data_IF_315619084977
#
_entry.id   IF_315619084977
#
_cell.length_a   1.000
_cell.length_b   1.000
_cell.length_c   1.000
_cell.angle_alpha   90.00
_cell.angle_beta   90.00
_cell.angle_gamma   90.00
#
_symmetry.space_group_name_H-M   'P 1'
#
loop_
_entity.id
_entity.type
_entity.pdbx_description
1 polymer ?
#
# COMPACT_ATOMS: atom_id res chain seq x y z
N UNK A 1 -31.52 -28.31 -40.74
CA UNK A 1 -31.04 -28.37 -38.75
C UNK A 1 -28.97 -27.93 -38.86
N UNK A 2 -28.23 -28.10 -39.58
CA UNK A 2 -27.16 -27.97 -40.01
C UNK A 2 -26.76 -26.53 -39.59
N UNK A 3 -27.86 -25.16 -39.88
CA UNK A 3 -27.52 -23.82 -39.74
C UNK A 3 -27.81 -23.18 -38.42
N UNK A 4 -28.80 -24.39 -37.32
CA UNK A 4 -28.70 -23.82 -35.77
C UNK A 4 -27.46 -24.39 -34.90
N UNK A 5 -26.47 -25.19 -35.24
CA UNK A 5 -25.41 -25.71 -34.62
C UNK A 5 -24.41 -24.08 -35.16
N UNK A 6 -24.53 -23.97 -36.17
CA UNK A 6 -22.96 -22.78 -36.81
C UNK A 6 -23.91 -21.49 -35.27
N UNK A 7 -25.23 -21.15 -35.94
CA UNK A 7 -25.55 -20.36 -34.78
C UNK A 7 -25.35 -20.09 -33.43
N UNK A 8 -25.64 -21.33 -32.80
CA UNK A 8 -24.91 -21.62 -31.70
C UNK A 8 -23.23 -20.97 -31.22
N UNK A 9 -22.53 -21.40 -32.62
CA UNK A 9 -21.16 -21.67 -32.10
C UNK A 9 -21.00 -19.91 -32.39
N UNK A 10 -21.51 -19.56 -33.27
CA UNK A 10 -21.12 -17.96 -33.62
C UNK A 10 -21.41 -17.48 -32.35
N UNK A 11 -22.71 -17.57 -31.82
CA UNK A 11 -23.13 -16.74 -30.73
C UNK A 11 -21.98 -17.58 -29.08
N UNK A 12 -21.53 -18.07 -28.90
CA UNK A 12 -20.50 -18.75 -27.81
C UNK A 12 -19.48 -17.91 -28.11
N UNK A 13 -18.57 -17.69 -29.55
CA UNK A 13 -17.50 -17.47 -29.66
C UNK A 13 -17.45 -15.69 -29.34
N UNK A 14 -18.92 -14.79 -29.53
CA UNK A 14 -18.94 -14.01 -29.34
C UNK A 14 -19.39 -13.94 -27.82
N UNK A 15 -19.86 -14.35 -26.86
CA UNK A 15 -19.89 -14.74 -25.38
C UNK A 15 -18.57 -14.62 -25.41
N UNK A 16 -17.92 -15.07 -25.60
CA UNK A 16 -16.55 -15.56 -25.13
C UNK A 16 -15.30 -14.43 -25.43
N UNK A 17 -15.76 -14.04 -26.41
CA UNK A 17 -15.02 -12.33 -26.73
C UNK A 17 -15.44 -11.24 -26.03
N UNK A 18 -16.56 -11.33 -25.89
CA UNK A 18 -17.10 -10.17 -25.05
C UNK A 18 -17.03 -10.24 -23.63
N UNK A 19 -17.03 -11.41 -22.82
CA UNK A 19 -16.37 -11.47 -21.61
C UNK A 19 -14.75 -11.84 -21.56
N UNK A 20 -14.04 -11.79 -22.40
CA UNK A 20 -12.38 -11.87 -22.49
C UNK A 20 -12.16 -9.83 -22.58
N UNK A 21 -12.85 -9.32 -23.34
CA UNK A 21 -12.67 -7.61 -23.87
C UNK A 21 -13.46 -6.90 -22.11
N UNK A 22 -14.55 -8.02 -21.55
CA UNK A 22 -14.82 -6.95 -20.07
C UNK A 22 -13.57 -7.42 -19.33
N UNK A 23 -13.27 -8.48 -19.21
CA UNK A 23 -12.31 -8.53 -17.74
C UNK A 23 -10.90 -7.88 -18.28
N UNK A 24 -10.48 -7.69 -19.44
CA UNK A 24 -9.39 -6.71 -19.50
C UNK A 24 -9.66 -5.70 -19.50
N UNK A 25 -11.09 -4.98 -19.73
CA UNK A 25 -11.16 -3.44 -19.38
C UNK A 25 -11.32 -3.26 -17.89
N UNK A 26 -12.12 -3.89 -17.20
CA UNK A 26 -11.66 -4.18 -15.78
C UNK A 26 -10.48 -4.08 -15.28
N UNK A 27 -9.65 -5.21 -15.70
CA UNK A 27 -8.38 -5.03 -15.35
C UNK A 27 -7.59 -3.65 -15.14
N UNK A 28 -7.82 -3.02 -16.28
CA UNK A 28 -7.08 -1.73 -17.39
C UNK A 28 -7.43 -0.66 -16.04
N UNK A 29 -8.91 -0.50 -15.81
CA UNK A 29 -9.59 0.50 -15.07
C UNK A 29 -9.09 0.49 -13.73
N UNK A 30 -8.80 -1.53 -12.96
CA UNK A 30 -8.28 -1.31 -11.82
C UNK A 30 -7.09 -0.74 -11.63
N UNK A 31 -6.24 -1.21 -12.83
CA UNK A 31 -4.68 -0.70 -12.73
C UNK A 31 -4.53 1.09 -12.84
N UNK A 32 -5.31 1.64 -13.64
CA UNK A 32 -5.73 3.17 -13.94
C UNK A 32 -6.29 3.76 -12.51
N UNK A 33 -6.76 3.40 -11.96
CA UNK A 33 -7.05 3.96 -10.35
C UNK A 33 -6.01 3.61 -9.71
N UNK A 34 -5.26 2.57 -9.29
CA UNK A 34 -4.11 2.14 -8.55
C UNK A 34 -2.64 3.29 -8.60
N UNK A 35 -2.58 3.29 -10.38
CA UNK A 35 -1.51 4.16 -10.40
C UNK A 35 -2.23 5.89 -10.52
N UNK A 36 -3.70 6.05 -10.22
CA UNK A 36 -3.64 7.21 -10.18
C UNK A 36 -3.67 8.27 -8.38
N UNK A 37 -4.09 6.84 -7.43
CA UNK A 37 -4.12 6.98 -6.12
C UNK A 37 -2.34 7.06 -5.83
N UNK A 38 -1.48 5.89 -6.37
CA UNK A 38 -0.01 6.05 -6.24
C UNK A 38 0.74 7.56 -6.42
N UNK A 39 0.18 8.37 -7.46
CA UNK A 39 0.40 9.65 -8.10
C UNK A 39 -0.28 10.67 -7.14
N UNK A 40 -1.46 10.10 -6.72
CA UNK A 40 -1.82 11.14 -6.02
C UNK A 40 -1.22 11.29 -4.10
N UNK A 41 -0.32 10.25 -4.28
CA UNK A 41 0.22 9.85 -2.70
C UNK A 41 1.69 11.02 -3.37
N UNK A 42 1.02 12.30 -3.66
CA UNK A 42 1.48 13.59 -2.93
C UNK A 42 1.70 13.73 -1.51
N UNK A 43 2.63 13.25 -1.36
CA UNK A 43 2.98 13.26 0.29
C UNK A 43 3.24 14.66 0.32
N UNK A 44 2.65 15.41 1.48
CA UNK A 44 2.77 17.29 1.52
C UNK A 44 4.42 16.83 2.28
N UNK A 45 5.05 17.80 1.52
CA UNK A 45 6.71 17.55 2.19
C UNK A 45 6.89 17.07 3.62
N UNK A 46 6.93 16.15 3.76
CA UNK A 46 7.14 16.31 5.36
C UNK A 46 8.60 16.81 6.23
N UNK A 47 8.25 18.15 6.97
CA UNK A 47 9.45 18.35 7.84
C UNK A 47 10.16 17.13 8.32
N UNK A 48 11.27 17.53 7.08
CA UNK A 48 12.38 17.10 7.60
C UNK A 48 12.87 17.34 8.82
N UNK A 49 12.85 16.77 9.89
CA UNK A 49 14.16 17.25 11.06
C UNK A 49 14.86 16.19 10.63
N UNK A 50 15.88 17.00 10.07
CA UNK A 50 17.66 15.89 10.08
C UNK A 50 18.05 16.20 11.50
N UNK A 51 17.63 14.97 12.36
CA UNK A 51 17.80 14.57 13.29
C UNK A 51 18.66 13.44 13.63
N UNK A 52 20.41 13.50 13.90
CA UNK A 52 21.35 12.78 13.89
C UNK A 52 21.10 11.69 14.84
N UNK A 53 20.36 11.29 15.71
CA UNK A 53 19.98 10.57 16.44
C UNK A 53 19.09 9.52 16.12
N UNK A 54 18.61 9.45 14.52
CA UNK A 54 17.88 8.54 13.97
C UNK A 54 18.57 6.81 13.95
N UNK A 55 17.63 5.91 14.80
CA UNK A 55 18.47 4.38 14.79
C UNK A 55 18.36 4.23 13.05
N UNK A 56 19.25 3.29 12.93
CA UNK A 56 19.12 2.30 11.28
C UNK A 56 17.95 1.52 11.36
N UNK A 57 17.53 1.43 10.57
CA UNK A 57 16.64 0.09 9.90
C UNK A 57 16.86 -0.99 10.98
N UNK A 58 18.20 -1.22 10.76
CA UNK A 58 18.56 -2.78 11.35
C UNK A 58 18.63 -3.29 13.02
N UNK A 59 19.01 -2.22 13.64
CA UNK A 59 18.95 -1.51 14.92
C UNK A 59 17.12 -1.57 15.37
N UNK A 60 16.01 -0.65 14.66
CA UNK A 60 14.80 -1.17 14.81
C UNK A 60 14.39 -2.40 14.62
N UNK A 61 14.85 -3.27 13.69
CA UNK A 61 14.66 -4.61 13.15
C UNK A 61 14.94 -5.77 14.49
N UNK A 62 15.89 -5.33 14.94
CA UNK A 62 16.84 -6.09 16.40
C UNK A 62 16.06 -6.10 17.71
N UNK A 63 15.86 -4.52 17.78
CA UNK A 63 14.72 -4.56 19.31
C UNK A 63 13.73 -4.50 19.27
N UNK A 64 12.67 -5.24 17.91
CA UNK A 64 11.27 -5.76 17.85
C UNK A 64 11.12 -7.37 17.91
N UNK A 65 12.63 -7.85 17.79
CA UNK A 65 13.02 -9.03 17.97
C UNK A 65 12.80 -9.46 19.07
N UNK A 66 13.40 -8.47 19.98
CA UNK A 66 13.77 -9.43 21.40
C UNK A 66 13.41 -9.25 22.33
N UNK A 67 12.67 -8.20 22.92
CA UNK A 67 11.77 -8.36 23.99
C UNK A 67 10.77 -7.17 24.07
N UNK A 68 9.65 -7.45 23.53
CA UNK A 68 8.21 -6.26 23.37
C UNK A 68 7.93 -5.78 25.16
N UNK A 69 8.15 -6.26 26.21
CA UNK A 69 8.39 -5.82 27.83
C UNK A 69 9.44 -5.31 28.18
N UNK A 70 10.07 -5.52 27.11
CA UNK A 70 11.90 -4.61 28.25
C UNK A 70 11.62 -2.73 28.35
N UNK A 71 11.85 -2.82 29.53
CA UNK A 71 11.27 -1.06 29.49
C UNK A 71 13.00 -0.19 29.22
N UNK A 72 13.20 -1.09 28.47
CA UNK A 72 14.87 -0.52 27.67
C UNK A 72 14.78 0.58 27.03
N UNK A 73 15.46 1.84 27.37
CA UNK A 73 15.00 3.19 26.67
C UNK A 73 15.65 2.86 25.10
N UNK A 74 16.06 2.22 24.89
CA UNK A 74 16.80 1.78 23.45
C UNK A 74 15.49 1.09 22.69
N UNK A 75 14.97 0.40 23.36
CA UNK A 75 13.36 -0.35 22.79
C UNK A 75 12.47 0.15 22.54
N UNK A 76 12.17 1.07 23.57
CA UNK A 76 11.09 2.31 23.55
C UNK A 76 11.63 3.36 22.24
N UNK A 77 12.95 3.70 22.17
CA UNK A 77 13.61 4.83 21.09
C UNK A 77 12.75 4.29 19.68
N UNK A 78 13.24 2.92 19.39
CA UNK A 78 13.19 2.03 18.49
C UNK A 78 11.88 1.71 18.00
N UNK A 79 10.73 1.41 18.93
CA UNK A 79 9.16 1.02 18.43
C UNK A 79 8.91 2.56 18.56
N UNK A 80 9.25 3.61 18.64
CA UNK A 80 8.68 5.30 18.36
C UNK A 80 9.02 5.61 17.08
N UNK A 81 10.42 5.07 16.75
CA UNK A 81 10.98 5.34 15.58
C UNK A 81 9.77 4.24 14.42
N UNK A 82 10.20 3.32 14.57
CA UNK A 82 9.27 2.02 13.81
C UNK A 82 7.88 2.55 13.77
N UNK A 83 6.66 2.94 14.75
CA UNK A 83 5.64 3.49 14.67
C UNK A 83 5.56 4.93 14.16
N UNK A 84 6.54 5.66 13.91
CA UNK A 84 6.54 7.50 13.43
C UNK A 84 6.85 6.91 11.46
N UNK A 85 7.72 5.66 11.30
CA UNK A 85 7.87 5.59 10.29
C UNK A 85 6.61 5.08 9.14
N UNK A 86 5.93 4.37 10.15
CA UNK A 86 4.52 2.98 9.84
C UNK A 86 3.93 4.46 9.53
N UNK A 87 3.35 5.21 10.58
CA UNK A 87 2.59 6.85 10.63
C UNK A 87 2.69 7.35 8.96
N UNK A 88 3.76 7.57 8.53
CA UNK A 88 4.33 8.13 7.78
C UNK A 88 3.50 7.57 6.12
N UNK A 89 4.12 6.19 6.48
CA UNK A 89 3.80 5.17 4.82
C UNK A 89 2.39 5.44 4.88
N UNK A 90 1.21 5.67 5.93
CA UNK A 90 -0.13 5.73 6.43
C UNK A 90 -0.59 7.15 6.38
N UNK A 91 -0.23 7.85 6.14
CA UNK A 91 -0.38 9.46 6.13
C UNK A 91 -1.43 9.66 7.17
N UNK A 92 -0.72 9.22 8.23
CA UNK A 92 -1.14 9.18 9.51
C UNK A 92 -1.36 10.51 10.31
N UNK A 93 -0.79 11.71 9.88
CA UNK A 93 -0.37 12.56 10.20
C UNK A 93 -1.32 13.81 11.06
N UNK A 94 -2.55 13.28 10.64
CA UNK A 94 -4.08 13.83 11.20
C UNK A 94 -4.52 13.43 11.89
N UNK A 95 -4.01 12.08 12.86
CA UNK A 95 -4.63 11.52 13.85
C UNK A 95 -4.27 12.45 14.97
N UNK A 96 -5.54 12.64 16.00
CA UNK A 96 -5.32 13.19 16.97
C UNK A 96 -4.45 12.30 18.10
N UNK A 97 -3.11 12.88 18.75
CA UNK A 97 -2.34 11.90 19.48
C UNK A 97 -0.90 11.59 18.91
N UNK A 98 -0.86 11.94 17.46
CA UNK A 98 0.50 11.42 16.93
C UNK A 98 0.94 12.64 17.11
N UNK A 99 2.05 12.42 17.65
CA UNK A 99 2.70 13.94 18.06
C UNK A 99 3.46 14.31 16.96
N UNK A 100 3.03 15.61 16.72
CA UNK A 100 4.11 16.36 15.40
C UNK A 100 5.39 16.40 16.30
N UNK A 101 6.16 15.12 15.83
CA UNK A 101 7.67 15.26 16.00
C UNK A 101 8.60 16.51 15.56
N UNK A 102 8.69 17.41 16.35
CA UNK A 102 9.24 19.01 16.03
C UNK A 102 10.97 18.53 17.29
#
# INVERSE_FOLDING_TARGET
>A
MKGRHLLGRVLHVLLVLSLIYTLLRLLYWSFLRLAEDAQQGNFAPHPMSDDPEKPSPQKIAESLNTLWLSYDLDHCRNVCEASRVACRLRDCWYVEGVKGWN
#
